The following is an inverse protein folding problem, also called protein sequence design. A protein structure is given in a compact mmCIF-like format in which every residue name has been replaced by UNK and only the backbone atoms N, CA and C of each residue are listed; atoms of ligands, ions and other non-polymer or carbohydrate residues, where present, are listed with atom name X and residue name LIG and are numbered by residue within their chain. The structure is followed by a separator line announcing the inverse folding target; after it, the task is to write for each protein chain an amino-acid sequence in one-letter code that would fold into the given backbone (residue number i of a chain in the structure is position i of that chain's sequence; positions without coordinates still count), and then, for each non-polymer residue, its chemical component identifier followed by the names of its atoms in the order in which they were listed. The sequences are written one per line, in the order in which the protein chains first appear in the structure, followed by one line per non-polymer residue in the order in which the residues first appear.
data_IF_932563141510
#
_entry.id   IF_932563141510
#
_cell.length_a   1.000
_cell.length_b   1.000
_cell.length_c   1.000
_cell.angle_alpha   90.00
_cell.angle_beta   90.00
_cell.angle_gamma   90.00
#
_symmetry.space_group_name_H-M   'P 1'
#
loop_
_entity.id
_entity.type
_entity.pdbx_description
1 polymer ?
#
# COMPACT_ATOMS: atom_id res chain seq x y z
N UNK A 1 -7.03 17.82 -43.08
CA UNK A 1 -8.00 16.68 -43.95
C UNK A 1 -6.99 15.43 -44.41
N UNK A 2 -7.03 14.29 -44.20
CA UNK A 2 -6.57 13.55 -44.34
C UNK A 2 -7.32 12.62 -45.01
N UNK A 3 -8.07 12.27 -46.44
CA UNK A 3 -8.83 11.46 -47.32
C UNK A 3 -8.22 9.97 -47.47
N UNK A 4 -9.18 9.08 -46.78
CA UNK A 4 -8.61 7.92 -46.81
C UNK A 4 -9.64 6.88 -47.66
N UNK A 5 -9.58 6.42 -48.81
CA UNK A 5 -10.60 5.60 -49.46
C UNK A 5 -10.43 4.06 -48.93
N UNK A 6 -11.87 3.55 -48.63
CA UNK A 6 -12.07 2.10 -48.26
C UNK A 6 -13.48 1.54 -49.60
N UNK A 7 -13.17 1.26 -50.30
CA UNK A 7 -14.58 -0.19 -50.83
C UNK A 7 -14.68 -0.99 -49.98
N UNK A 8 -15.92 -1.27 -49.42
CA UNK A 8 -16.56 -2.49 -48.56
C UNK A 8 -17.38 -3.21 -49.83
N UNK A 9 -16.93 -3.83 -50.33
CA UNK A 9 -17.57 -5.22 -51.24
C UNK A 9 -16.42 -6.30 -51.10
N UNK A 10 -16.67 -7.20 -50.28
CA UNK A 10 -16.12 -8.87 -50.88
C UNK A 10 -15.30 -9.27 -49.80
N UNK A 11 -15.49 -10.48 -49.26
CA UNK A 11 -14.93 -10.91 -48.08
C UNK A 11 -13.34 -11.10 -48.17
N UNK A 12 -12.65 -11.21 -46.87
CA UNK A 12 -11.27 -11.07 -46.77
C UNK A 12 -10.70 -9.88 -47.75
N UNK A 13 -9.99 -9.13 -47.27
CA UNK A 13 -8.73 -8.25 -46.95
C UNK A 13 -8.26 -7.12 -46.06
N UNK A 14 -7.07 -6.99 -45.92
CA UNK A 14 -6.31 -6.31 -44.71
C UNK A 14 -6.61 -4.63 -45.38
N UNK A 15 -7.04 -3.58 -44.06
CA UNK A 15 -7.43 -2.25 -44.33
C UNK A 15 -5.57 -1.77 -44.22
N UNK A 16 -5.99 -1.32 -45.30
CA UNK A 16 -4.38 -0.57 -45.98
C UNK A 16 -4.35 1.29 -45.42
N UNK A 17 -4.08 1.63 -43.90
CA UNK A 17 -3.91 3.26 -44.21
C UNK A 17 -2.58 3.71 -44.36
N UNK A 18 -2.73 5.16 -45.30
CA UNK A 18 -1.34 5.38 -45.75
C UNK A 18 -0.56 5.76 -45.12
N UNK A 19 -1.49 6.51 -43.59
CA UNK A 19 -0.37 6.76 -42.90
C UNK A 19 0.51 5.73 -41.91
N UNK A 20 0.15 4.56 -42.02
CA UNK A 20 0.74 3.51 -41.09
C UNK A 20 1.66 2.49 -42.06
N UNK A 21 2.68 2.47 -42.57
CA UNK A 21 3.47 1.93 -43.18
C UNK A 21 3.66 0.51 -42.39
N UNK A 22 3.57 0.75 -41.47
CA UNK A 22 4.08 -1.11 -40.40
C UNK A 22 2.90 -1.46 -39.40
N UNK A 23 1.83 -1.27 -39.97
CA UNK A 23 0.74 -1.67 -38.93
C UNK A 23 -0.24 -2.84 -39.29
N UNK A 24 -0.50 -4.14 -39.51
CA UNK A 24 -1.75 -5.12 -39.98
C UNK A 24 -2.23 -5.12 -38.59
N UNK A 25 -3.71 -4.62 -39.17
CA UNK A 25 -4.39 -4.34 -38.00
C UNK A 25 -5.53 -6.28 -38.79
N UNK A 26 -5.25 -6.98 -37.77
CA UNK A 26 -6.00 -8.25 -37.67
C UNK A 26 -6.90 -8.89 -36.87
N UNK A 27 -8.37 -8.36 -38.27
CA UNK A 27 -9.71 -8.71 -37.51
C UNK A 27 -10.65 -8.69 -38.20
N UNK A 28 -11.64 -9.52 -38.58
CA UNK A 28 -12.66 -9.04 -39.28
C UNK A 28 -13.42 -7.69 -38.94
N UNK A 29 -14.06 -7.22 -40.32
CA UNK A 29 -14.32 -5.86 -40.65
C UNK A 29 -15.28 -4.93 -39.94
N UNK A 30 -15.76 -5.64 -38.92
CA UNK A 30 -16.34 -5.51 -37.44
C UNK A 30 -15.81 -4.49 -36.33
N UNK A 31 -14.88 -5.50 -36.47
CA UNK A 31 -13.74 -5.12 -35.33
C UNK A 31 -13.42 -4.00 -35.36
N UNK A 32 -12.84 -3.30 -36.72
CA UNK A 32 -12.31 -1.88 -36.52
C UNK A 32 -13.56 -0.86 -36.84
N UNK A 33 -14.80 -1.09 -37.16
CA UNK A 33 -16.02 -0.41 -37.37
C UNK A 33 -15.85 -0.04 -35.69
N UNK A 34 -16.33 -1.02 -35.01
CA UNK A 34 -16.31 -1.08 -33.64
C UNK A 34 -15.40 -0.15 -32.87
N UNK A 35 -14.06 -0.23 -33.10
CA UNK A 35 -12.63 0.37 -32.53
C UNK A 35 -13.33 2.11 -33.06
N UNK A 36 -13.48 2.25 -34.63
CA UNK A 36 -13.80 3.43 -34.97
C UNK A 36 -15.04 4.47 -33.92
N UNK A 37 -16.25 3.48 -34.04
CA UNK A 37 -17.36 4.14 -33.08
C UNK A 37 -17.04 4.40 -31.72
N UNK A 38 -15.92 3.27 -31.02
CA UNK A 38 -15.62 3.70 -29.35
C UNK A 38 -14.34 4.79 -29.79
N UNK A 39 -14.22 4.95 -30.50
CA UNK A 39 -12.83 6.40 -30.74
C UNK A 39 -13.79 7.88 -30.30
N UNK A 40 -15.21 7.84 -30.74
CA UNK A 40 -15.80 9.15 -31.11
C UNK A 40 -15.50 9.90 -32.69
N UNK A 41 -14.88 9.19 -33.21
CA UNK A 41 -14.49 9.57 -34.74
C UNK A 41 -16.09 9.84 -35.17
N UNK A 42 -15.99 11.28 -35.96
CA UNK A 42 -17.37 10.95 -36.54
C UNK A 42 -17.26 10.33 -37.70
N UNK A 43 -18.04 9.57 -38.09
CA UNK A 43 -17.88 9.24 -39.70
C UNK A 43 -19.06 9.34 -40.12
N UNK A 44 -18.92 10.15 -41.55
CA UNK A 44 -19.91 10.57 -42.01
C UNK A 44 -20.22 9.68 -43.62
N UNK A 45 -21.44 9.14 -43.69
CA UNK A 45 -21.60 8.62 -44.88
C UNK A 45 -21.51 9.64 -46.03
N UNK A 46 -21.56 9.27 -46.90
CA UNK A 46 -21.52 10.28 -48.36
C UNK A 46 -22.42 9.73 -49.00
N UNK A 47 -23.66 10.34 -49.67
CA UNK A 47 -24.99 9.43 -50.55
C UNK A 47 -24.54 8.65 -51.33
N UNK A 48 -23.48 8.07 -51.42
CA UNK A 48 -22.42 6.99 -52.60
C UNK A 48 -22.09 6.21 -51.93
N UNK A 49 -22.02 5.69 -50.58
CA UNK A 49 -21.70 5.01 -49.67
C UNK A 49 -19.69 4.74 -49.02
N UNK A 50 -19.59 5.90 -49.34
CA UNK A 50 -17.78 6.19 -49.13
C UNK A 50 -18.02 6.60 -47.86
N UNK A 51 -16.95 6.25 -46.61
CA UNK A 51 -16.90 6.49 -45.19
C UNK A 51 -15.85 6.97 -45.04
N UNK A 52 -15.64 8.30 -44.71
CA UNK A 52 -14.98 9.61 -44.24
C UNK A 52 -14.70 9.65 -42.61
N UNK A 53 -13.75 9.66 -42.50
CA UNK A 53 -12.72 9.72 -40.74
C UNK A 53 -12.11 11.08 -41.01
N UNK A 54 -12.20 11.67 -39.91
CA UNK A 54 -11.59 13.07 -39.14
C UNK A 54 -10.84 12.65 -38.39
N UNK A 55 -9.49 12.25 -38.28
CA UNK A 55 -8.74 11.83 -37.11
C UNK A 55 -8.12 13.56 -36.36
N UNK A 56 -8.15 12.82 -35.12
CA UNK A 56 -8.04 14.12 -33.81
C UNK A 56 -6.44 15.13 -34.70
N UNK A 57 -5.97 15.97 -34.22
CA UNK A 57 -4.94 16.69 -34.47
C UNK A 57 -3.85 16.65 -33.73
N UNK A 58 -2.87 16.97 -33.56
CA UNK A 58 -1.95 17.02 -32.52
C UNK A 58 -2.05 17.70 -31.34
N UNK A 59 -1.91 16.96 -30.00
CA UNK A 59 -2.43 17.58 -28.82
C UNK A 59 -4.16 17.68 -28.69
N UNK A 60 -4.76 17.04 -28.76
CA UNK A 60 -6.67 16.77 -28.98
C UNK A 60 -6.58 15.85 -27.67
N UNK A 61 -7.05 16.08 -26.66
CA UNK A 61 -7.02 15.07 -26.25
C UNK A 61 -8.82 14.32 -25.80
N UNK A 62 -8.30 12.95 -26.23
CA UNK A 62 -9.66 12.12 -25.92
C UNK A 62 -10.10 11.46 -24.62
N UNK A 63 -11.13 11.09 -24.47
CA UNK A 63 -11.49 10.78 -22.93
C UNK A 63 -11.29 9.23 -23.20
N UNK A 64 -11.10 8.77 -21.84
CA UNK A 64 -11.10 7.39 -21.63
C UNK A 64 -12.06 6.50 -21.93
N UNK A 65 -11.77 4.94 -22.10
CA UNK A 65 -12.99 4.34 -22.39
C UNK A 65 -12.36 2.69 -21.76
N UNK A 66 -13.44 2.16 -21.20
CA UNK A 66 -12.57 1.23 -20.59
C UNK A 66 -12.20 0.34 -20.86
N UNK A 67 -10.93 -0.12 -20.24
CA UNK A 67 -10.11 -1.40 -20.03
C UNK A 67 -8.85 -1.81 -20.80
N UNK A 68 -9.56 -1.91 -21.93
CA UNK A 68 -8.57 -2.59 -23.19
C UNK A 68 -7.47 -2.12 -23.06
N UNK A 69 -7.27 -0.76 -23.29
CA UNK A 69 -6.11 0.35 -23.70
C UNK A 69 -5.06 0.24 -23.19
N UNK A 70 -3.95 -0.02 -22.70
CA UNK A 70 -2.64 0.34 -22.41
C UNK A 70 -1.35 -0.27 -22.87
N UNK A 71 -0.74 -1.21 -24.08
CA UNK A 71 0.72 -0.85 -24.69
C UNK A 71 0.12 -0.42 -26.51
N UNK A 72 -0.79 -1.05 -27.15
CA UNK A 72 -0.41 -0.41 -28.48
C UNK A 72 -1.06 0.61 -28.79
N UNK A 73 -2.40 1.45 -28.68
CA UNK A 73 -2.35 2.86 -28.69
C UNK A 73 -1.27 3.56 -28.71
N UNK A 74 -0.14 3.96 -27.62
CA UNK A 74 0.68 4.50 -27.44
C UNK A 74 1.52 4.65 -28.84
N UNK A 75 1.58 3.57 -29.49
CA UNK A 75 2.62 2.75 -30.46
C UNK A 75 2.05 3.17 -31.75
N UNK A 76 0.48 3.43 -31.91
CA UNK A 76 -0.08 3.70 -33.19
C UNK A 76 -0.26 5.55 -33.55
N UNK A 77 -0.77 6.13 -32.28
CA UNK A 77 -0.60 7.27 -32.22
C UNK A 77 0.39 7.89 -31.54
N UNK A 78 1.77 8.88 -31.73
CA UNK A 78 2.76 9.37 -31.41
C UNK A 78 2.52 11.14 -31.20
N UNK A 79 2.10 11.58 -29.91
CA UNK A 79 1.77 12.55 -29.25
C UNK A 79 0.53 12.72 -29.44
N UNK A 80 0.12 11.63 -29.42
CA UNK A 80 -1.55 12.16 -28.29
C UNK A 80 -1.62 11.68 -26.88
N UNK A 81 -1.83 12.77 -25.77
CA UNK A 81 -1.87 12.53 -24.59
C UNK A 81 -3.20 12.26 -24.22
N UNK A 82 -3.29 10.52 -23.35
CA UNK A 82 -4.52 10.05 -23.13
C UNK A 82 -4.94 10.60 -21.70
N UNK A 83 -5.54 11.87 -21.21
CA UNK A 83 -5.80 11.71 -20.11
C UNK A 83 -7.38 11.22 -19.77
N UNK A 84 -6.60 9.80 -18.70
CA UNK A 84 -8.01 9.22 -17.94
C UNK A 84 -8.28 10.47 -17.35
N UNK A 85 -9.67 10.49 -16.76
CA UNK A 85 -10.54 11.04 -16.05
C UNK A 85 -9.88 10.73 -14.58
N UNK A 86 -9.09 11.34 -13.69
CA UNK A 86 -8.77 10.36 -12.39
C UNK A 86 -10.58 9.74 -11.84
N UNK A 87 -10.53 8.62 -11.24
CA UNK A 87 -11.70 7.69 -10.75
C UNK A 87 -12.22 8.58 -9.75
N UNK A 88 -13.17 9.09 -10.37
CA UNK A 88 -14.02 9.74 -9.13
C UNK A 88 -14.19 8.35 -8.38
N UNK A 89 -14.10 8.64 -7.08
CA UNK A 89 -14.45 7.29 -6.67
C UNK A 89 -16.01 8.01 -6.32
N UNK A 90 -16.48 6.59 -6.78
CA UNK A 90 -18.71 6.81 -6.42
C UNK A 90 -18.42 6.28 -5.05
N UNK A 91 -19.99 7.08 -4.41
CA UNK A 91 -20.36 6.74 -3.21
C UNK A 91 -20.45 5.27 -3.02
N UNK A 92 -19.74 4.66 -2.48
CA UNK A 92 -20.74 2.89 -2.44
C UNK A 92 -21.56 2.75 -1.35
N UNK A 93 -22.60 2.62 -1.52
CA UNK A 93 -23.74 2.45 -0.50
C UNK A 93 -23.91 0.71 0.12
N UNK A 94 -22.79 0.05 -0.25
CA UNK A 94 -23.18 -1.42 0.20
C UNK A 94 -23.02 -1.37 1.43
N UNK A 95 -24.07 -2.37 2.16
CA UNK A 95 -23.84 -2.25 3.38
C UNK A 95 -22.58 -3.76 3.45
N UNK A 96 -21.96 -3.94 4.42
CA UNK A 96 -20.74 -4.91 4.43
C UNK A 96 -21.28 -6.48 5.25
N UNK A 97 -21.73 -7.09 4.72
CA UNK A 97 -22.24 -8.46 6.10
C UNK A 97 -21.18 -9.02 5.40
N UNK A 98 -21.12 -9.52 7.34
CA UNK A 98 -19.97 -10.82 7.83
C UNK A 98 -20.08 -12.12 7.21
N UNK A 99 -19.17 -12.89 6.67
CA UNK A 99 -18.80 -13.85 6.18
C UNK A 99 -19.47 -15.01 7.07
N UNK A 100 -19.86 -15.91 6.45
CA UNK A 100 -20.59 -17.29 7.09
C UNK A 100 -19.18 -17.84 7.86
N UNK A 101 -19.56 -17.62 9.73
CA UNK A 101 -18.45 -18.77 10.42
C UNK A 101 -17.68 -17.87 11.29
N UNK A 102 -17.32 -16.35 10.92
CA UNK A 102 -16.46 -15.54 12.27
C UNK A 102 -17.97 -15.14 13.28
N UNK A 103 -17.50 -14.98 14.05
CA UNK A 103 -18.85 -14.15 15.04
C UNK A 103 -18.21 -13.78 16.20
N UNK A 104 -18.61 -12.02 16.60
CA UNK A 104 -17.98 -11.38 17.61
C UNK A 104 -18.28 -11.71 19.11
N UNK A 105 -19.16 -12.63 19.13
CA UNK A 105 -19.22 -13.58 20.39
C UNK A 105 -17.90 -14.42 20.74
N UNK A 106 -17.13 -14.80 19.57
CA UNK A 106 -16.58 -16.45 20.00
C UNK A 106 -15.18 -15.51 20.37
N UNK A 107 -14.78 -14.24 19.85
CA UNK A 107 -13.50 -14.22 20.50
C UNK A 107 -13.75 -12.94 21.33
N UNK A 108 -12.77 -12.79 22.26
CA UNK A 108 -12.04 -11.87 23.66
C UNK A 108 -11.75 -10.35 22.89
N UNK A 109 -10.81 -10.90 22.11
CA UNK A 109 -10.62 -9.21 21.36
C UNK A 109 -10.04 -9.70 19.95
N UNK A 110 -10.46 -8.41 19.34
CA UNK A 110 -10.16 -8.87 17.54
C UNK A 110 -9.07 -7.17 17.47
N UNK A 111 -7.58 -8.20 17.13
CA UNK A 111 -6.59 -7.73 17.15
C UNK A 111 -6.14 -6.63 15.55
N UNK A 112 -6.35 -5.87 15.46
CA UNK A 112 -6.27 -5.20 14.17
C UNK A 112 -4.89 -4.70 13.91
N UNK A 113 -4.50 -5.52 12.72
CA UNK A 113 -3.33 -5.12 11.95
C UNK A 113 -3.09 -3.94 11.74
N UNK A 114 -2.41 -2.75 12.01
CA UNK A 114 -2.46 -1.04 11.58
C UNK A 114 -1.08 -0.49 11.08
N UNK A 115 -0.91 -0.45 9.90
CA UNK A 115 0.24 0.42 9.46
C UNK A 115 -0.17 1.88 9.21
N UNK A 116 -1.32 2.37 9.28
CA UNK A 116 -1.98 3.47 8.91
C UNK A 116 -1.88 3.76 7.51
N UNK A 117 -1.41 2.71 6.66
CA UNK A 117 -1.97 2.62 5.46
C UNK A 117 -3.68 2.59 5.40
N UNK A 118 -4.07 2.74 3.90
CA UNK A 118 -5.45 2.65 3.27
C UNK A 118 -5.75 1.50 3.72
N UNK A 119 -5.16 0.20 3.22
CA UNK A 119 -5.64 -0.53 3.68
C UNK A 119 -6.02 -1.52 4.47
N UNK A 120 -5.14 -0.98 5.93
CA UNK A 120 -5.37 -0.95 7.41
C UNK A 120 -6.18 -0.33 7.87
N UNK A 121 -6.55 0.55 7.39
CA UNK A 121 -7.40 1.86 7.13
C UNK A 121 -9.35 1.16 6.80
N UNK A 122 -8.82 0.81 6.13
CA UNK A 122 -10.22 0.39 5.36
C UNK A 122 -10.91 -0.94 6.18
N UNK A 123 -9.56 -2.28 6.93
CA UNK A 123 -10.16 -3.30 7.38
C UNK A 123 -10.91 -3.06 8.91
N UNK A 124 -10.28 -1.58 9.25
CA UNK A 124 -10.29 -1.12 10.91
C UNK A 124 -11.92 -0.59 10.26
N UNK A 125 -12.28 0.30 9.26
CA UNK A 125 -13.52 0.72 9.10
C UNK A 125 -14.50 0.17 8.93
N UNK A 126 -14.00 -1.17 8.26
CA UNK A 126 -15.03 -2.32 7.68
C UNK A 126 -15.68 -2.96 8.62
N UNK A 127 -14.62 -3.43 9.97
CA UNK A 127 -15.15 -3.92 11.08
C UNK A 127 -16.02 -3.24 11.61
N UNK A 128 -16.01 -1.47 12.01
CA UNK A 128 -16.92 -1.01 12.72
C UNK A 128 -17.91 -0.64 11.62
N UNK A 129 -18.09 -0.75 10.62
CA UNK A 129 -19.36 -0.45 9.46
C UNK A 129 -19.99 -1.98 9.80
N UNK A 130 -19.70 -3.01 9.99
CA UNK A 130 -19.87 -4.28 10.08
C UNK A 130 -20.78 -4.65 11.71
N UNK A 131 -20.32 -4.04 12.27
CA UNK A 131 -21.03 -3.59 14.09
C UNK A 131 -19.94 -4.77 14.97
N UNK A 132 -18.50 -4.66 14.66
CA UNK A 132 -18.14 -5.92 16.00
C UNK A 132 -17.65 -4.47 16.81
N UNK A 133 -18.06 -4.92 17.95
CA UNK A 133 -17.62 -4.79 19.95
C UNK A 133 -17.34 -3.61 19.53
N UNK A 134 -16.51 -2.25 19.84
CA UNK A 134 -15.50 -1.32 19.93
C UNK A 134 -14.36 -1.56 21.51
N UNK A 135 -15.01 -1.87 22.38
CA UNK A 135 -14.69 -2.83 23.52
C UNK A 135 -13.77 -4.04 23.33
N UNK A 136 -13.43 -4.93 22.40
CA UNK A 136 -13.28 -6.02 21.75
C UNK A 136 -11.94 -5.69 20.32
N UNK A 137 -11.98 -4.46 20.31
CA UNK A 137 -11.30 -4.27 18.52
C UNK A 137 -9.66 -3.10 19.57
N UNK A 138 -8.80 -3.55 18.73
CA UNK A 138 -7.30 -3.44 19.32
C UNK A 138 -6.72 -3.01 18.49
N UNK A 139 -5.85 -1.76 18.13
CA UNK A 139 -5.20 -1.10 17.46
C UNK A 139 -3.49 -2.20 17.90
N UNK A 140 -3.17 -2.99 16.94
CA UNK A 140 -1.55 -3.29 17.00
C UNK A 140 -0.93 -2.56 15.94
N UNK A 141 0.22 -2.20 16.32
CA UNK A 141 1.49 -1.67 15.45
C UNK A 141 2.44 -2.10 15.38
N UNK A 142 3.72 -2.81 14.41
CA UNK A 142 4.73 -2.77 14.44
C UNK A 142 5.56 -1.94 13.59
N UNK A 143 6.78 -1.30 14.94
CA UNK A 143 7.52 -0.40 15.17
C UNK A 143 8.72 -1.06 14.53
N UNK A 144 8.75 -1.23 13.32
CA UNK A 144 10.02 -1.69 12.24
C UNK A 144 11.24 -0.83 12.80
N UNK A 145 11.49 0.13 12.92
CA UNK A 145 12.49 0.84 13.37
C UNK A 145 12.98 0.68 15.17
N UNK A 146 12.22 0.25 16.23
CA UNK A 146 12.71 -0.40 17.13
C UNK A 146 12.13 1.16 17.61
N UNK A 147 12.57 1.03 19.34
CA UNK A 147 12.41 2.28 20.07
C UNK A 147 14.29 2.46 20.37
N UNK A 148 14.59 2.82 18.95
CA UNK A 148 16.22 3.73 19.64
C UNK A 148 16.07 4.96 20.23
N UNK A 149 17.49 5.14 20.99
CA UNK A 149 17.42 6.65 21.86
C UNK A 149 15.93 8.16 20.48
N UNK A 150 15.47 8.56 21.90
CA UNK A 150 14.61 9.38 21.56
C UNK A 150 14.88 10.67 20.63
N UNK A 151 15.85 10.20 19.93
CA UNK A 151 16.43 11.46 18.74
C UNK A 151 17.20 10.91 17.51
N UNK A 152 17.04 9.87 17.74
CA UNK A 152 17.31 8.90 16.30
C UNK A 152 16.07 9.11 14.90
N UNK A 153 17.11 9.64 14.13
CA UNK A 153 16.15 9.68 12.44
C UNK A 153 15.37 8.41 12.07
N UNK A 154 14.49 8.18 12.27
CA UNK A 154 13.71 7.09 11.86
C UNK A 154 13.95 6.53 10.53
N UNK A 155 14.72 5.46 10.70
CA UNK A 155 15.83 4.53 9.51
C UNK A 155 14.86 4.05 8.55
N UNK A 156 13.91 3.53 8.72
CA UNK A 156 12.91 3.10 7.57
C UNK A 156 12.01 3.52 7.17
N UNK A 157 11.08 3.52 8.29
CA UNK A 157 9.64 4.14 8.65
C UNK A 157 9.73 5.49 8.17
N UNK A 158 8.06 5.67 7.88
CA UNK A 158 7.84 7.44 7.84
C UNK A 158 8.50 7.88 8.80
N UNK A 159 8.73 9.03 9.78
CA UNK A 159 9.07 9.84 10.66
C UNK A 159 7.89 10.13 11.32
N UNK A 160 6.49 10.64 9.98
CA UNK A 160 4.97 10.47 10.76
C UNK A 160 4.86 9.53 11.24
N UNK A 161 5.01 8.17 10.76
CA UNK A 161 3.99 6.86 11.18
C UNK A 161 3.71 6.72 12.55
N UNK A 162 4.30 6.96 13.31
CA UNK A 162 3.97 5.93 14.99
C UNK A 162 2.64 7.72 15.52
N UNK A 163 3.55 8.66 15.27
CA UNK A 163 2.20 9.53 15.35
C UNK A 163 1.12 9.64 14.83
N UNK A 164 1.09 9.10 13.60
CA UNK A 164 -0.02 9.04 12.67
C UNK A 164 -1.17 7.94 13.40
N UNK A 165 -0.62 7.06 13.77
CA UNK A 165 -1.35 5.58 14.10
C UNK A 165 -1.73 6.12 15.47
N UNK A 166 -0.65 5.95 16.77
CA UNK A 166 -1.66 7.04 17.60
C UNK A 166 -2.63 8.02 17.86
N UNK A 167 -2.34 9.07 17.17
CA UNK A 167 -3.42 9.72 16.53
C UNK A 167 -5.00 8.83 16.12
N UNK A 168 -4.32 8.28 14.90
CA UNK A 168 -5.33 7.70 14.78
C UNK A 168 -6.41 6.94 15.93
N UNK A 169 -5.71 5.92 16.45
CA UNK A 169 -6.29 5.53 17.69
C UNK A 169 -6.77 5.86 18.61
N UNK A 170 -6.46 7.22 19.24
CA UNK A 170 -6.83 8.06 19.77
C UNK A 170 -7.97 8.93 19.34
N UNK A 171 -8.54 9.10 18.03
CA UNK A 171 -9.21 9.67 17.57
C UNK A 171 -10.26 8.72 16.73
N UNK A 172 -9.94 7.64 17.11
CA UNK A 172 -11.06 6.47 17.22
C UNK A 172 -11.60 5.78 18.42
N UNK A 173 -10.85 6.29 19.14
CA UNK A 173 -11.42 6.07 21.14
C UNK A 173 -10.87 4.54 21.00
N UNK A 174 -9.78 3.80 20.33
CA UNK A 174 -9.23 2.47 20.77
C UNK A 174 -7.78 2.58 21.31
N UNK A 175 -7.63 1.05 22.06
CA UNK A 175 -6.31 1.26 22.51
C UNK A 175 -5.41 0.85 21.04
N UNK A 176 -4.21 1.28 21.62
CA UNK A 176 -3.07 0.97 20.63
C UNK A 176 -2.14 0.34 21.56
N UNK A 177 -1.27 -0.63 21.04
CA UNK A 177 -0.27 -1.63 21.73
C UNK A 177 0.77 -1.46 20.34
N UNK A 178 1.78 -1.49 20.56
CA UNK A 178 3.02 -1.37 19.84
C UNK A 178 3.80 -2.61 20.12
N UNK A 179 4.78 -2.99 19.33
CA UNK A 179 5.55 -4.21 19.50
C UNK A 179 6.93 -3.85 18.41
N UNK A 180 7.51 -4.47 18.68
CA UNK A 180 9.16 -3.78 17.85
C UNK A 180 10.49 -5.02 17.96
N UNK A 181 10.78 -5.31 17.64
CA UNK A 181 12.24 -5.56 17.78
C UNK A 181 13.25 -4.64 18.09
N UNK A 182 13.94 -4.63 18.95
CA UNK A 182 15.07 -3.67 19.41
C UNK A 182 16.47 -3.52 18.38
N UNK A 183 17.04 -2.12 18.40
CA UNK A 183 17.25 -1.76 17.35
C UNK A 183 17.18 -1.94 15.86
N UNK A 184 15.58 -2.31 15.50
CA UNK A 184 14.95 -1.99 14.32
C UNK A 184 15.67 -2.87 12.81
N UNK A 185 15.66 -2.68 11.79
CA UNK A 185 16.03 -3.47 11.07
C UNK A 185 17.00 -2.89 10.97
N UNK A 186 17.86 -2.02 10.96
CA UNK A 186 18.80 -1.31 10.63
C UNK A 186 20.05 -2.10 11.76
N UNK A 187 19.92 -1.76 12.94
CA UNK A 187 20.32 -3.07 13.70
C UNK A 187 20.41 -4.71 13.65
N UNK A 188 19.00 -4.97 12.75
CA UNK A 188 19.16 -6.36 12.80
C UNK A 188 20.14 -6.96 11.14
N UNK A 189 20.34 -6.05 10.89
CA UNK A 189 20.97 -6.20 9.14
C UNK A 189 22.58 -5.74 9.82
N UNK A 190 22.83 -5.13 10.43
CA UNK A 190 24.26 -4.68 11.08
C UNK A 190 24.75 -5.36 12.60
N UNK A 191 24.38 -6.27 12.92
CA UNK A 191 24.49 -6.81 13.79
C UNK A 191 25.73 -7.84 13.86
N UNK A 192 26.56 -7.70 14.70
CA UNK A 192 27.87 -8.43 14.72
C UNK A 192 28.25 -9.35 16.41
N UNK A 193 28.45 -10.57 16.35
CA UNK A 193 29.19 -11.34 17.58
C UNK A 193 27.84 -11.27 18.37
N UNK A 194 26.74 -11.06 18.25
CA UNK A 194 25.61 -11.78 18.83
C UNK A 194 24.29 -12.26 18.37
N UNK A 195 23.45 -13.01 19.01
CA UNK A 195 22.54 -13.19 18.64
C UNK A 195 21.01 -12.28 18.31
N UNK A 196 20.43 -12.88 17.58
CA UNK A 196 18.87 -11.78 16.89
C UNK A 196 18.27 -10.42 18.38
N UNK A 197 18.32 -9.35 17.94
CA UNK A 197 17.61 -8.54 18.93
C UNK A 197 16.80 -9.22 19.90
N UNK A 198 16.55 -8.64 21.09
CA UNK A 198 15.16 -8.87 21.71
C UNK A 198 13.74 -8.17 21.48
N UNK A 199 12.48 -8.83 21.36
CA UNK A 199 11.63 -8.14 21.07
C UNK A 199 10.66 -7.49 22.18
N UNK A 200 9.99 -6.48 22.03
CA UNK A 200 9.47 -6.14 22.85
C UNK A 200 7.80 -5.76 22.60
N UNK A 201 6.59 -5.84 23.58
CA UNK A 201 5.48 -5.53 23.12
C UNK A 201 5.43 -4.84 24.66
N UNK A 202 4.18 -3.65 23.68
CA UNK A 202 3.47 -2.92 25.24
C UNK A 202 2.75 -4.19 25.91
N UNK A 203 2.29 -3.37 27.10
CA UNK A 203 1.53 -4.85 28.02
C UNK A 203 0.86 -3.43 28.75
N UNK A 204 -0.03 -4.55 30.11
CA UNK A 204 -0.38 -4.06 31.24
C UNK A 204 0.38 -4.56 32.40
N UNK A 205 0.73 -3.56 33.54
CA UNK A 205 1.19 -4.81 34.83
C UNK A 205 -0.05 -5.08 35.70
N UNK A 206 0.09 -5.61 36.65
CA UNK A 206 -1.55 -6.45 37.66
C UNK A 206 -2.15 -5.17 37.84
N UNK A 207 -1.70 -3.86 38.18
CA UNK A 207 -2.08 -2.26 38.53
C UNK A 207 -3.30 -1.76 37.35
N UNK A 208 -2.77 -2.46 36.33
CA UNK A 208 -3.66 -2.25 34.97
C UNK A 208 -2.56 -0.85 34.18
N UNK A 209 -1.56 -0.76 34.50
CA UNK A 209 -0.16 0.43 34.04
C UNK A 209 0.30 0.18 32.79
N UNK A 210 0.64 0.82 32.19
CA UNK A 210 1.27 0.49 30.80
C UNK A 210 2.92 -0.31 31.38
N UNK A 211 3.31 -1.24 30.43
CA UNK A 211 4.49 -1.68 30.90
C UNK A 211 4.76 -2.24 29.33
N UNK A 212 6.55 -2.27 29.33
CA UNK A 212 6.60 -2.80 28.22
C UNK A 212 7.07 -3.74 28.74
N UNK A 213 7.34 -5.16 27.98
CA UNK A 213 7.30 -6.91 28.49
C UNK A 213 8.46 -6.62 27.39
N UNK A 214 9.45 -7.86 27.69
CA UNK A 214 10.36 -8.33 26.80
C UNK A 214 9.96 -9.55 26.62
N UNK A 215 10.27 -10.37 25.60
CA UNK A 215 10.32 -11.19 24.50
C UNK A 215 11.48 -11.76 24.06
N UNK A 216 12.82 -12.61 24.59
CA UNK A 216 14.16 -12.58 24.08
C UNK A 216 13.45 -13.86 23.62
N UNK A 217 14.33 -14.40 22.14
CA UNK A 217 14.63 -15.82 21.73
C UNK A 217 16.10 -15.90 21.80
N UNK A 218 16.49 -16.48 22.77
CA UNK A 218 18.07 -16.81 22.89
C UNK A 218 18.46 -17.88 21.93
N UNK A 219 17.43 -18.56 20.68
CA UNK A 219 17.73 -18.82 19.79
C UNK A 219 17.64 -18.75 17.99
N UNK A 220 19.02 -18.63 17.58
CA UNK A 220 19.20 -17.96 16.38
C UNK A 220 20.62 -17.56 16.02
N UNK A 221 20.71 -17.58 14.87
CA UNK A 221 22.30 -16.97 14.12
C UNK A 221 23.48 -15.88 15.13
N UNK A 222 24.41 -16.46 15.45
CA UNK A 222 25.84 -15.27 16.24
C UNK A 222 25.84 -14.54 15.06
N UNK A 223 24.99 -14.18 13.98
CA UNK A 223 25.36 -13.14 13.06
C UNK A 223 24.80 -12.36 12.55
N UNK A 224 24.89 -10.92 11.86
CA UNK A 224 23.58 -10.22 11.40
C UNK A 224 23.18 -10.71 10.09
N UNK A 225 22.18 -10.00 9.64
CA UNK A 225 21.28 -10.97 8.55
C UNK A 225 22.49 -10.87 7.46
N UNK A 226 22.33 -11.88 6.45
CA UNK A 226 23.55 -11.66 5.66
C UNK A 226 23.70 -10.93 4.52
N UNK A 227 22.44 -9.90 3.92
CA UNK A 227 22.06 -8.97 3.05
C UNK A 227 20.71 -8.40 3.28
N UNK A 228 19.98 -7.59 2.83
CA UNK A 228 18.83 -7.24 2.87
C UNK A 228 18.06 -7.95 2.81
N UNK A 229 16.71 -7.41 3.07
CA UNK A 229 15.43 -8.44 3.01
C UNK A 229 15.15 -8.54 1.65
N UNK A 230 14.67 -10.30 1.25
CA UNK A 230 14.71 -10.49 -0.26
C UNK A 230 13.02 -10.03 -0.48
N UNK A 231 13.36 -9.43 -1.66
CA UNK A 231 12.11 -8.94 -2.36
C UNK A 231 10.79 -9.92 -2.60
N UNK A 232 11.65 -10.98 -3.39
CA UNK A 232 10.31 -11.92 -4.03
C UNK A 232 9.82 -13.39 -2.80
N UNK A 233 11.18 -13.68 -2.10
CA UNK A 233 11.39 -15.19 -1.66
C UNK A 233 10.29 -14.46 -0.25
N UNK A 234 9.37 -14.92 0.66
CA UNK A 234 8.93 -14.33 1.77
C UNK A 234 9.46 -15.39 2.76
N UNK A 235 10.25 -16.27 2.31
CA UNK A 235 10.96 -17.11 3.59
C UNK A 235 11.90 -16.25 4.02
N UNK A 236 12.86 -15.51 2.61
CA UNK A 236 14.35 -14.61 3.05
C UNK A 236 13.93 -13.39 3.43
N UNK A 237 12.66 -12.99 3.53
CA UNK A 237 12.07 -11.56 3.85
C UNK A 237 11.98 -11.05 5.06
N UNK A 238 12.99 -11.07 5.87
CA UNK A 238 13.04 -11.01 7.30
C UNK A 238 12.12 -9.84 7.81
N UNK A 239 12.54 -8.67 6.94
CA UNK A 239 11.70 -7.41 7.33
C UNK A 239 10.33 -7.75 7.53
N UNK A 240 9.02 -8.83 6.77
CA UNK A 240 8.06 -9.08 7.16
C UNK A 240 7.96 -9.61 8.45
N UNK A 241 8.70 -11.02 8.74
CA UNK A 241 8.38 -11.99 9.48
C UNK A 241 9.04 -11.82 10.85
N UNK A 242 10.45 -10.97 10.59
CA UNK A 242 11.17 -11.12 11.98
C UNK A 242 10.90 -9.78 12.68
N UNK A 243 10.76 -8.68 11.73
CA UNK A 243 10.02 -7.43 12.16
C UNK A 243 8.95 -6.91 12.19
N UNK A 244 7.82 -7.82 11.84
CA UNK A 244 6.44 -7.29 11.77
C UNK A 244 5.22 -8.56 12.40
N UNK A 245 5.44 -9.73 11.94
CA UNK A 245 4.70 -10.90 12.16
C UNK A 245 5.45 -11.39 13.45
N UNK A 246 6.91 -11.75 13.99
CA UNK A 246 7.37 -12.38 14.56
C UNK A 246 6.68 -11.69 16.16
N UNK A 247 7.17 -9.95 16.39
CA UNK A 247 6.62 -8.96 17.34
C UNK A 247 5.34 -9.21 17.65
N UNK A 248 4.47 -8.97 16.72
CA UNK A 248 3.16 -9.62 17.42
C UNK A 248 2.62 -10.61 17.54
N UNK A 249 3.40 -11.65 17.11
CA UNK A 249 3.30 -13.24 17.89
C UNK A 249 3.48 -13.02 18.88
N UNK A 250 4.83 -12.58 19.19
CA UNK A 250 5.34 -12.60 20.58
C UNK A 250 4.17 -11.66 21.93
N UNK A 251 3.64 -10.98 21.08
CA UNK A 251 2.42 -9.87 22.09
C UNK A 251 1.33 -11.26 22.18
N UNK A 252 0.97 -11.58 21.41
CA UNK A 252 -0.51 -12.78 21.29
C UNK A 252 0.25 -13.75 22.35
N UNK A 253 1.88 -14.30 22.52
CA UNK A 253 1.63 -15.22 23.14
C UNK A 253 1.98 -15.06 25.03
N UNK A 254 2.17 -13.83 25.23
CA UNK A 254 3.29 -13.48 26.42
C UNK A 254 2.46 -12.55 26.65
N UNK A 255 1.50 -11.48 26.52
CA UNK A 255 0.68 -10.42 27.13
C UNK A 255 -0.01 -11.13 28.11
N UNK A 256 0.20 -10.71 29.54
CA UNK A 256 -0.18 -10.86 30.63
C UNK A 256 -1.73 -10.43 30.70
N UNK A 257 -2.28 -9.67 30.04
CA UNK A 257 -3.85 -9.27 30.25
C UNK A 257 -4.63 -9.87 28.86
N UNK A 258 -3.84 -10.92 28.20
CA UNK A 258 -4.19 -11.90 27.16
C UNK A 258 -3.94 -13.42 27.46
N UNK A 259 -3.35 -13.41 28.70
CA UNK A 259 -3.27 -15.04 29.05
C UNK A 259 -4.87 -15.43 29.89
N UNK A 260 -4.62 -16.88 30.12
CA UNK A 260 -5.71 -17.27 30.12
C UNK A 260 -6.13 -17.08 32.03
N UNK A 261 -4.68 -16.91 32.72
CA UNK A 261 -5.27 -16.40 33.95
C UNK A 261 -5.90 -14.72 34.30
N UNK A 262 -5.63 -14.13 33.01
CA UNK A 262 -6.30 -12.77 33.11
C UNK A 262 -7.82 -12.60 33.00
N UNK A 263 -8.10 -13.73 31.93
CA UNK A 263 -9.34 -13.51 30.77
C UNK A 263 -10.28 -14.84 31.89
N UNK A 264 -9.72 -15.55 32.67
CA UNK A 264 -10.68 -17.16 33.59
C UNK A 264 -10.79 -18.22 32.38
N UNK A 265 -10.68 -18.19 31.19
CA UNK A 265 -10.64 -19.30 30.10
C UNK A 265 -9.83 -19.32 29.26
N UNK A 266 -9.89 -20.55 28.31
CA UNK A 266 -8.58 -19.99 27.15
C UNK A 266 -9.25 -19.21 25.98
N UNK A 267 -7.70 -18.36 25.91
CA UNK A 267 -8.14 -17.17 24.83
C UNK A 267 -8.41 -17.08 23.60
N UNK A 268 -9.34 -16.77 23.13
CA UNK A 268 -10.03 -16.37 21.52
C UNK A 268 -9.58 -15.70 21.19
N UNK A 269 -8.88 -15.16 20.41
CA UNK A 269 -8.38 -13.91 19.31
C UNK A 269 -8.51 -14.00 17.40
N UNK A 270 -9.35 -13.05 17.26
CA UNK A 270 -9.43 -12.44 16.07
C UNK A 270 -8.25 -11.54 15.33
N UNK A 271 -7.06 -12.14 15.02
CA UNK A 271 -6.18 -11.18 14.15
C UNK A 271 -6.82 -11.13 13.08
N UNK A 272 -6.77 -9.21 12.50
CA UNK A 272 -7.16 -8.70 11.45
C UNK A 272 -6.10 -8.27 10.53
N UNK A 273 -6.15 -8.53 9.32
CA UNK A 273 -4.88 -7.81 8.13
C UNK A 273 -5.69 -7.22 7.11
N UNK A 274 -5.11 -6.17 6.53
CA UNK A 274 -5.74 -5.16 5.20
C UNK A 274 -4.83 -6.17 3.89
N UNK A 275 -4.55 -7.07 4.17
CA UNK A 275 -4.48 -7.93 2.71
C UNK A 275 -5.56 -7.93 1.62
N UNK A 276 -5.99 -7.59 0.40
CA UNK A 276 -6.18 -7.64 -0.49
C UNK A 276 -5.72 -8.33 -2.08
N UNK A 277 -7.19 -9.16 -2.87
CA UNK A 277 -6.53 -10.05 -4.02
C UNK A 277 -6.33 -9.18 -4.64
N UNK A 278 -6.55 -7.85 -5.07
CA UNK A 278 -6.29 -7.03 -6.26
C UNK A 278 -4.65 -6.62 -5.99
N UNK A 279 -3.72 -6.72 -4.97
CA UNK A 279 -2.37 -6.35 -4.73
C UNK A 279 -1.31 -7.32 -5.35
N UNK A 280 -1.37 -8.25 -5.67
CA UNK A 280 -1.35 -9.20 -6.39
C UNK A 280 -1.37 -10.70 -6.67
N UNK A 281 -0.79 -11.12 -7.52
CA UNK A 281 -1.83 -12.46 -8.08
C UNK A 281 -1.44 -13.79 -6.79
N UNK A 282 -0.73 -13.86 -6.27
CA UNK A 282 -0.25 -14.61 -5.28
C UNK A 282 -1.27 -13.82 -3.91
N UNK A 283 -1.21 -13.18 -3.38
CA UNK A 283 -2.22 -12.48 -2.69
C UNK A 283 -4.09 -12.63 -3.08
N UNK A 284 -4.29 -12.67 -4.38
CA UNK A 284 -5.72 -13.09 -4.69
C UNK A 284 -5.79 -14.73 -4.41
N UNK A 285 -5.17 -15.39 -4.02
CA UNK A 285 -4.93 -16.83 -3.58
C UNK A 285 -5.68 -17.20 -1.74
N UNK A 286 -5.31 -16.10 -0.98
CA UNK A 286 -5.58 -15.91 -0.11
C UNK A 286 -6.93 -16.46 0.68
N UNK A 287 -7.03 -17.31 1.57
CA UNK A 287 -7.94 -17.47 2.04
C UNK A 287 -8.57 -16.21 2.69
N UNK A 288 -9.41 -15.98 2.83
CA UNK A 288 -10.41 -14.80 3.69
C UNK A 288 -10.59 -15.36 5.11
N UNK A 289 -10.36 -16.10 5.42
CA UNK A 289 -10.16 -16.70 7.19
C UNK A 289 -9.33 -18.03 7.10
N UNK A 290 -8.21 -17.76 8.42
CA UNK A 290 -7.50 -19.15 8.13
C UNK A 290 -7.51 -19.22 9.72
N UNK A 291 -6.66 -20.63 10.52
CA UNK A 291 -6.00 -20.21 11.85
C UNK A 291 -5.03 -19.41 11.52
N UNK A 292 -4.71 -18.51 12.60
CA UNK A 292 -3.42 -17.55 12.83
C UNK A 292 -2.08 -18.47 13.22
N UNK A 293 -0.65 -18.25 12.73
CA UNK A 293 0.15 -19.25 13.24
C UNK A 293 0.66 -19.84 14.72
N UNK A 294 -0.01 -18.62 15.73
CA UNK A 294 -0.22 -18.92 16.70
C UNK A 294 -1.51 -19.76 17.65
N UNK A 295 -1.80 -20.07 16.70
CA UNK A 295 -3.23 -21.16 17.29
C UNK A 295 -2.89 -22.02 17.93
N UNK A 296 -3.20 -22.46 18.95
CA UNK A 296 -2.93 -23.67 19.65
C UNK A 296 -3.80 -24.13 20.83
N UNK A 297 -5.00 -24.99 20.14
CA UNK A 297 -6.29 -25.08 20.85
C UNK A 297 -6.44 -25.54 22.02
N UNK A 298 -5.38 -26.32 22.82
CA UNK A 298 -5.20 -26.41 23.94
C UNK A 298 -4.67 -25.24 25.27
N UNK A 299 -3.86 -23.98 24.21
CA UNK A 299 -3.76 -23.01 25.08
C UNK A 299 -4.38 -21.95 24.68
N UNK A 300 -4.72 -21.37 23.35
CA UNK A 300 -5.15 -20.43 22.74
C UNK A 300 -6.11 -20.49 21.59
N UNK A 301 -6.92 -19.86 21.22
CA UNK A 301 -7.65 -20.19 19.78
C UNK A 301 -7.98 -18.45 18.89
N UNK A 302 -6.88 -19.35 18.11
CA UNK A 302 -6.61 -17.48 17.05
C UNK A 302 -6.85 -17.80 15.42
N UNK A 303 -7.63 -17.02 15.20
CA UNK A 303 -8.21 -17.04 13.80
C UNK A 303 -7.52 -15.63 13.09
N UNK A 304 -6.84 -15.78 11.81
CA UNK A 304 -6.46 -14.70 10.79
C UNK A 304 -7.90 -14.33 10.05
N UNK A 305 -8.16 -13.10 9.90
CA UNK A 305 -8.95 -12.64 9.01
C UNK A 305 -8.75 -11.74 8.10
N UNK A 306 -8.98 -11.74 6.86
CA UNK A 306 -8.40 -10.22 5.83
C UNK A 306 -10.06 -9.82 5.48
N UNK A 307 -10.61 -8.78 5.95
CA UNK A 307 -12.52 -8.68 5.77
C UNK A 307 -12.63 -7.60 4.73
N UNK A 308 -11.33 -7.31 4.32
CA UNK A 308 -11.02 -6.49 2.66
C UNK A 308 -10.77 -7.01 1.86
N UNK A 309 -10.52 -8.41 1.82
CA UNK A 309 -9.37 -8.95 0.97
C UNK A 309 -10.06 -8.96 -0.64
N UNK A 310 -11.72 -8.98 -0.49
CA UNK A 310 -12.12 -8.91 -1.87
C UNK A 310 -12.65 -7.21 -2.32
N UNK A 311 -12.01 -6.17 -1.57
CA UNK A 311 -12.43 -4.78 -2.07
C UNK A 311 -11.35 -4.03 -2.99
N UNK A 312 -11.63 -3.60 -4.00
CA UNK A 312 -11.00 -2.75 -4.59
C UNK A 312 -10.34 -1.67 -3.99
N UNK A 313 -9.23 -0.89 -4.68
CA UNK A 313 -8.54 -0.11 -4.51
C UNK A 313 -9.21 1.01 -4.36
N UNK A 314 -10.49 1.36 -6.00
CA UNK A 314 -11.84 2.35 -5.37
C UNK A 314 -12.58 1.81 -4.02
N UNK A 315 -12.88 1.08 -3.57
CA UNK A 315 -13.91 0.62 -2.57
C UNK A 315 -12.95 1.24 -0.79
N UNK A 316 -11.86 0.86 -1.43
CA UNK A 316 -10.93 1.04 -0.02
C UNK A 316 -10.80 3.09 0.26
N UNK A 317 -10.76 3.49 -0.57
CA UNK A 317 -10.69 4.99 -1.34
C UNK A 317 -11.95 5.37 -0.86
N UNK A 318 -13.18 4.85 -0.99
CA UNK A 318 -14.50 4.93 -1.01
C UNK A 318 -14.53 4.61 0.60
N UNK A 319 -14.35 3.74 1.04
CA UNK A 319 -14.52 3.68 2.70
C UNK A 319 -14.24 4.39 3.10
N UNK A 320 -12.88 5.00 3.26
CA UNK A 320 -12.19 5.93 3.70
C UNK A 320 -12.77 7.54 3.33
N UNK A 321 -13.24 8.05 2.49
CA UNK A 321 -14.11 8.94 1.77
C UNK A 321 -15.35 9.12 2.79
N UNK A 322 -15.64 7.86 2.59
CA UNK A 322 -17.39 8.11 3.63
C UNK A 322 -16.96 8.47 4.87
N UNK A 323 -15.95 7.96 5.74
CA UNK A 323 -15.58 8.34 6.99
C UNK A 323 -14.48 9.47 7.30
N UNK A 324 -14.34 10.07 5.98
CA UNK A 324 -13.79 11.26 6.00
C UNK A 324 -12.37 11.25 6.69
N UNK A 325 -11.52 9.82 6.75
CA UNK A 325 -10.46 9.77 7.38
C UNK A 325 -9.06 10.08 6.13
N UNK A 326 -7.93 11.18 6.96
CA UNK A 326 -7.29 11.81 6.39
C UNK A 326 -6.17 11.05 5.60
N UNK A 327 -6.12 10.78 4.82
CA UNK A 327 -5.06 9.59 4.19
C UNK A 327 -3.94 9.63 4.91
N UNK A 328 -2.51 9.01 4.91
CA UNK A 328 -1.44 8.85 5.57
C UNK A 328 -0.63 10.25 4.77
N UNK A 329 -0.10 11.18 4.96
CA UNK A 329 1.19 11.86 4.41
C UNK A 329 2.33 11.45 3.31
N UNK A 330 2.14 10.02 3.50
CA UNK A 330 2.74 9.56 2.08
C UNK A 330 1.83 9.31 0.99
N UNK A 331 0.54 9.08 0.91
CA UNK A 331 -0.45 8.83 -0.31
C UNK A 331 -0.37 10.76 -0.50
N UNK A 332 -0.60 11.86 -0.03
CA UNK A 332 -0.25 13.17 -0.02
C UNK A 332 0.34 13.63 -0.96
N UNK A 333 1.47 12.85 -0.58
CA UNK A 333 2.52 13.49 -1.08
C UNK A 333 3.34 12.12 -2.44
N UNK A 334 2.01 11.59 -3.15
CA UNK A 334 2.24 10.94 -4.44
C UNK A 334 3.07 9.63 -4.19
N UNK A 335 3.15 8.79 -2.87
CA UNK A 335 3.52 7.19 -2.87
C UNK A 335 1.94 6.84 -2.97
N UNK A 336 1.88 5.63 -4.27
CA UNK A 336 0.85 4.67 -3.91
C UNK A 336 0.86 3.87 -3.38
N UNK A 337 1.31 3.95 -2.29
CA UNK A 337 1.49 2.84 -1.20
C UNK A 337 2.04 3.80 0.31
N UNK A 338 1.78 3.13 1.32
CA UNK A 338 2.11 3.35 2.24
C UNK A 338 2.57 2.09 3.42
N UNK A 339 4.12 1.47 2.90
CA UNK A 339 5.14 1.13 3.49
C UNK A 339 6.18 1.66 3.86
N UNK A 340 7.15 1.23 4.62
CA UNK A 340 8.11 1.81 5.43
C UNK A 340 8.78 2.66 4.14
N UNK A 341 8.84 4.10 4.43
CA UNK A 341 9.64 4.92 3.49
C UNK A 341 10.81 4.81 2.87
N UNK A 342 11.93 3.97 3.30
CA UNK A 342 13.16 2.52 2.42
C UNK A 342 12.80 1.65 2.57
N UNK A 343 11.35 1.11 1.69
CA UNK A 343 11.14 -0.14 1.96
C UNK A 343 12.11 -0.76 0.66
N UNK A 344 12.21 -1.93 0.79
CA UNK A 344 13.15 -2.62 -0.15
C UNK A 344 12.04 -2.82 -2.05
N UNK A 345 10.57 -2.29 -1.90
CA UNK A 345 9.88 -2.32 -2.95
C UNK A 345 10.34 -0.65 -3.16
N UNK A 346 10.88 0.29 -2.70
CA UNK A 346 10.73 1.74 -3.00
C UNK A 346 11.40 1.62 -4.17
N UNK A 347 10.65 2.63 -5.22
CA UNK A 347 11.04 2.68 -6.65
C UNK A 347 12.28 3.22 -6.98
N UNK A 348 13.07 3.79 -7.69
CA UNK A 348 13.97 4.60 -8.27
C UNK A 348 13.71 6.26 -7.89
N UNK A 349 12.63 6.51 -8.78
CA UNK A 349 11.58 8.21 -8.39
C UNK A 349 11.41 8.30 -6.93
N UNK A 350 10.97 6.89 -6.27
CA UNK A 350 11.06 7.42 -4.76
C UNK A 350 12.14 7.49 -3.95
N UNK A 351 13.30 6.86 -4.32
CA UNK A 351 13.98 7.07 -3.49
C UNK A 351 15.23 7.62 -3.80
N UNK A 352 14.98 8.88 -5.14
CA UNK A 352 15.15 10.29 -5.32
C UNK A 352 14.62 11.11 -4.52
N UNK A 353 13.22 11.24 -4.33
CA UNK A 353 12.18 11.81 -3.34
C UNK A 353 12.69 11.59 -2.32
N UNK A 354 13.18 10.36 -1.64
CA UNK A 354 13.65 10.98 -0.10
C UNK A 354 15.00 11.13 -0.30
N UNK A 355 15.97 11.32 -1.39
CA UNK A 355 17.25 12.14 -1.26
C UNK A 355 16.68 13.63 -0.93
N UNK A 356 15.82 13.84 -1.14
CA UNK A 356 15.08 15.11 -1.80
C UNK A 356 14.53 15.58 -0.05
N UNK A 357 13.68 15.35 0.15
CA UNK A 357 12.90 15.44 1.11
C UNK A 357 13.47 14.86 2.70
N UNK A 358 13.78 13.69 3.19
CA UNK A 358 14.88 13.34 3.82
C UNK A 358 16.29 13.43 3.65
N UNK A 359 16.93 13.60 3.45
CA UNK A 359 18.35 13.74 2.74
C UNK A 359 19.25 13.21 4.06
N UNK A 360 18.76 13.37 5.56
CA UNK A 360 19.92 12.79 6.67
C UNK A 360 19.32 11.31 6.76
N UNK A 361 18.00 11.07 6.21
CA UNK A 361 17.56 9.37 5.86
C UNK A 361 18.17 8.66 4.99
N UNK A 362 18.12 9.19 3.78
CA UNK A 362 18.82 8.61 2.98
C UNK A 362 20.42 8.52 3.13
N UNK A 363 21.07 9.28 3.70
CA UNK A 363 22.39 9.02 4.00
C UNK A 363 22.57 7.71 4.68
N UNK A 364 21.46 7.81 5.86
CA UNK A 364 21.82 6.60 6.44
C UNK A 364 21.44 5.44 5.83
N UNK A 365 20.49 5.29 4.91
CA UNK A 365 20.93 3.82 4.32
C UNK A 365 21.60 3.87 3.34
N UNK A 366 22.48 4.57 2.70
CA UNK A 366 23.79 4.41 1.72
C UNK A 366 24.71 4.24 2.77
N UNK A 367 24.84 4.71 4.09
CA UNK A 367 26.39 4.14 5.06
C UNK A 367 25.60 2.71 5.40
N UNK A 368 24.62 2.24 6.03
CA UNK A 368 24.09 0.95 5.73
C UNK A 368 24.15 -0.05 5.14
N UNK A 369 23.86 0.52 3.30
CA UNK A 369 24.40 -0.57 2.34
C UNK A 369 25.85 -0.58 2.24
N UNK A 370 26.35 0.41 2.52
CA UNK A 370 28.00 0.21 2.19
C UNK A 370 28.76 -0.60 3.64
N UNK A 371 28.40 -0.21 4.44
CA UNK A 371 28.77 -1.11 5.75
C UNK A 371 28.36 -2.21 5.89
N UNK A 372 27.35 -3.16 5.05
CA UNK A 372 26.82 -4.24 4.75
C UNK A 372 27.36 -4.79 3.90
N UNK A 373 27.74 -4.05 2.77
CA UNK A 373 28.55 -4.56 1.65
C UNK A 373 27.55 -5.71 0.65
N UNK A 374 25.88 -4.54 0.88
CA UNK A 374 25.54 -5.45 -0.04
C UNK A 374 24.17 -4.23 -0.42
N UNK A 375 23.57 -4.23 -1.27
CA UNK A 375 22.23 -3.36 -2.08
C UNK A 375 21.57 -3.98 -1.28
N UNK A 376 20.04 -2.65 -1.19
CA UNK A 376 18.75 -2.56 -0.62
C UNK A 376 17.85 -3.55 -2.28
N UNK A 377 18.74 -2.35 -3.42
CA UNK A 377 18.20 -2.57 -4.54
C UNK A 377 19.31 -3.72 -5.72
N UNK A 378 19.08 -4.67 -5.22
CA UNK A 378 19.51 -5.51 -6.36
C UNK A 378 20.26 -5.62 -7.41
N UNK A 379 21.99 -5.13 -6.89
CA UNK A 379 23.00 -4.99 -7.62
C UNK A 379 23.05 -3.31 -8.08
N UNK A 380 21.92 -2.92 -7.85
CA UNK A 380 21.99 -1.15 -7.75
C UNK A 380 22.13 -0.27 -6.49
N UNK A 381 23.26 0.15 -6.48
CA UNK A 381 23.60 1.08 -4.64
C UNK A 381 22.37 2.48 -4.77
N UNK A 382 22.07 2.61 -3.37
CA UNK A 382 20.80 3.40 -3.15
C UNK A 382 21.02 4.65 -4.40
N UNK A 383 21.95 5.30 -4.51
CA UNK A 383 22.61 6.59 -4.89
C UNK A 383 22.59 6.15 -6.75
N UNK A 384 23.02 5.53 -7.46
CA UNK A 384 22.39 4.74 -8.48
C UNK A 384 21.19 4.94 -8.85
N UNK A 385 20.96 4.40 -7.84
CA UNK A 385 18.56 4.15 -8.21
C UNK A 385 18.30 5.60 -7.99
N UNK A 386 18.55 6.08 -7.26
CA UNK A 386 18.02 7.57 -7.18
C UNK A 386 18.40 8.49 -8.24
N UNK A 387 19.57 8.07 -8.59
CA UNK A 387 20.00 9.08 -9.85
C UNK A 387 18.86 9.13 -11.41
N UNK A 388 18.90 7.48 -11.09
CA UNK A 388 17.79 6.84 -12.49
C UNK A 388 16.62 7.10 -12.07
N UNK A 389 15.97 7.63 -11.09
CA UNK A 389 14.77 8.02 -10.91
C UNK A 389 14.11 9.85 -10.71
N UNK A 390 15.54 10.64 -10.99
CA UNK A 390 15.08 12.03 -10.25
C UNK A 390 14.30 12.52 -11.92
N UNK A 391 14.38 12.16 -13.44
CA UNK A 391 13.11 12.54 -13.96
C UNK A 391 12.12 12.49 -13.75
N UNK A 392 11.70 11.47 -13.25
CA UNK A 392 10.30 10.88 -12.51
C UNK A 392 9.75 11.58 -11.31
N UNK A 393 10.90 11.63 -10.42
CA UNK A 393 11.05 12.56 -8.89
C UNK A 393 10.30 13.41 -9.54
N UNK A 394 10.87 14.01 -10.12
CA UNK A 394 10.20 15.53 -10.95
C UNK A 394 8.85 15.99 -11.38
N UNK A 395 8.66 14.76 -12.11
CA UNK A 395 7.29 14.88 -12.75
C UNK A 395 6.32 14.52 -11.58
N UNK A 396 6.39 13.54 -10.47
CA UNK A 396 5.40 13.48 -9.34
C UNK A 396 5.45 14.66 -8.25
N UNK A 397 7.20 15.63 -8.20
CA UNK A 397 6.69 16.77 -7.42
C UNK A 397 5.94 17.40 -7.97
N UNK A 398 6.13 17.77 -9.24
CA UNK A 398 5.12 18.63 -9.92
C UNK A 398 3.72 18.14 -10.43
N UNK A 399 3.45 17.25 -10.02
CA UNK A 399 2.09 16.22 -10.17
C UNK A 399 1.48 17.09 -8.16
N UNK A 400 1.98 17.24 -7.49
CA UNK A 400 1.43 17.61 -6.37
C UNK A 400 1.37 18.51 -6.50
N UNK A 401 0.06 19.38 -5.76
CA UNK A 401 -0.21 20.83 -5.75
C UNK A 401 0.80 21.69 -4.40
N UNK A 402 1.24 22.81 -4.77
CA UNK A 402 1.53 23.43 -3.72
C UNK A 402 1.53 23.59 -2.41
N UNK A 403 0.05 23.76 -2.21
CA UNK A 403 -0.78 24.26 -1.17
C UNK A 403 -0.71 22.11 -0.28
N UNK A 404 -0.69 21.40 -1.14
CA UNK A 404 -0.19 19.92 -0.15
C UNK A 404 0.82 19.66 -0.14
N UNK A 405 1.65 19.90 -0.41
CA UNK A 405 3.25 19.95 -0.74
C UNK A 405 3.80 20.52 0.73
N UNK A 406 3.38 21.95 1.11
CA UNK A 406 3.68 22.97 1.81
C UNK A 406 3.01 22.24 2.89
N UNK A 407 1.32 21.94 3.49
CA UNK A 407 1.17 21.13 4.51
C UNK A 407 1.51 20.04 4.53
N UNK A 408 1.85 18.93 3.40
CA UNK A 408 2.21 17.76 4.61
C UNK A 408 3.71 16.73 4.74
N UNK A 409 4.33 18.13 3.88
CA UNK A 409 6.05 17.69 4.13
C UNK A 409 6.27 17.66 4.77
N UNK A 410 6.02 18.85 6.31
CA UNK A 410 6.67 19.34 7.50
C UNK A 410 6.37 17.94 8.19
N UNK A 411 5.22 18.08 8.00
CA UNK A 411 4.28 16.66 8.88
C UNK A 411 4.88 15.64 8.49
N UNK A 412 4.93 14.77 7.26
CA UNK A 412 5.46 12.99 6.82
C UNK A 412 7.09 13.53 7.03
N UNK A 413 7.81 14.30 7.43
CA UNK A 413 9.24 14.13 8.17
C UNK A 413 9.22 14.92 9.25
N UNK A 414 8.54 14.81 10.50
CA UNK A 414 8.01 15.02 11.94
C UNK A 414 8.23 16.36 12.01
N UNK A 415 8.52 17.08 10.79
CA UNK A 415 8.67 18.74 11.62
C UNK A 415 7.28 19.49 12.39
N UNK A 416 5.91 18.31 12.02
CA UNK A 416 5.13 19.03 12.49
C UNK A 416 4.02 17.96 13.07
N UNK A 417 3.52 17.63 14.14
CA UNK A 417 3.19 16.48 14.44
C UNK A 417 1.89 16.52 14.02
N UNK A 418 1.27 15.19 13.43
CA UNK A 418 -0.17 14.52 12.88
C UNK A 418 -0.76 14.33 14.38
N UNK A 419 -1.53 15.04 14.47
CA UNK A 419 -2.93 15.10 15.67
C UNK A 419 -4.11 14.49 15.58
N UNK A 420 -4.75 13.94 17.06
CA UNK A 420 -6.01 13.14 16.46
C UNK A 420 -7.51 14.14 15.94
N UNK A 421 -7.01 15.66 15.89
CA UNK A 421 -7.47 16.50 15.11
C UNK A 421 -7.68 16.45 13.68
N UNK A 422 -6.52 16.00 13.01
CA UNK A 422 -6.17 15.77 12.00
C UNK A 422 -6.76 14.69 11.20
N UNK A 423 -7.20 13.47 12.24
CA UNK A 423 -7.48 12.12 11.39
C UNK A 423 -8.92 12.03 10.58
N UNK A 424 -10.17 13.18 11.05
CA UNK A 424 -10.61 13.34 9.62
C UNK A 424 -10.83 14.47 9.43
N UNK A 425 -11.26 14.63 7.91
CA UNK A 425 -11.01 15.60 7.36
C UNK A 425 -12.34 16.80 7.27
N UNK A 426 -11.86 17.87 7.92
CA UNK A 426 -12.96 19.27 7.65
C UNK A 426 -13.48 19.59 6.36
N UNK A 427 -14.82 19.08 6.14
CA UNK A 427 -15.10 19.54 4.52
C UNK A 427 -14.86 18.41 3.69
N UNK A 428 -14.79 18.71 2.23
CA UNK A 428 -14.45 17.83 1.58
C UNK A 428 -13.31 17.28 1.39
N UNK A 429 -14.05 15.90 1.31
CA UNK A 429 -12.69 14.50 1.63
C UNK A 429 -12.44 14.44 -0.19
N UNK A 430 -11.16 14.32 -0.28
CA UNK A 430 -10.23 14.23 -1.62
C UNK A 430 -9.52 13.57 -2.01
N UNK A 431 -9.57 12.34 -3.12
CA UNK A 431 -8.30 11.70 -3.37
C UNK A 431 -7.01 11.95 -3.27
N UNK A 432 -6.19 11.58 -2.48
CA UNK A 432 -4.82 12.04 -2.44
C UNK A 432 -4.35 12.01 -3.59
N UNK A 433 -3.08 12.65 -4.01
CA UNK A 433 -2.15 12.86 -4.87
C UNK A 433 -1.52 11.19 -5.86
N UNK A 434 -1.41 10.51 -4.65
CA UNK A 434 -0.73 9.47 -4.74
C UNK A 434 -1.82 8.23 -5.32
N UNK A 435 -3.04 8.27 -5.56
CA UNK A 435 -4.14 6.99 -5.18
C UNK A 435 -3.97 6.76 -6.66
N UNK A 436 -4.13 5.28 -6.97
CA UNK A 436 -3.60 4.51 -8.01
C UNK A 436 -2.96 4.68 -9.14
N UNK A 437 -1.67 5.32 -8.46
CA UNK A 437 -0.54 5.48 -9.04
C UNK A 437 0.71 4.54 -9.53
N UNK A 438 0.01 3.55 -8.28
CA UNK A 438 0.19 2.09 -9.14
C UNK A 438 2.15 1.89 -9.28
N UNK A 439 3.14 2.75 -8.37
CA UNK A 439 4.16 2.15 -8.70
C UNK A 439 5.03 1.75 -7.39
N UNK A 440 4.96 0.79 -6.88
CA UNK A 440 6.44 0.05 -5.62
C UNK A 440 4.92 -0.90 -4.59
N UNK A 441 5.66 -1.70 -4.03
CA UNK A 441 4.90 -2.50 -3.33
C UNK A 441 5.05 -4.12 -4.12
N UNK A 442 4.58 -5.42 -2.17
CA UNK A 442 4.85 -7.07 -3.41
C UNK A 442 3.59 -6.94 -4.14
N UNK A 443 4.42 -7.40 -5.67
CA UNK A 443 3.67 -7.48 -6.82
C UNK A 443 4.07 -8.82 -7.35
#
# INVERSE_FOLDING_TARGET
MISARANILQKRRRLYCPVMRHCPIHGSGQRALDILQQLRIAAFADPGGELSLRLPASGEKIPWVDGSWDRKAKTVFPGVTITSPRPQVAESTKSWKRPRGVRWSDYDKILVQFSGGKDSWAALLWLLEAGAPRDKIEIWHQNVDGEGDDGAVSSMDWPVTREYVAAAAKAMGLPLWTQWRAEGIIGELQRKGRHMYPMYFEDLDERGRRVVREATTEAGWLEGRPGWPAKKDMVKRWCTYGMKMEPADKGILYSARLSKEALGHIPRFLVVTGERREESKDRARYSSVQPHRTHAPTRRYVDQWRPVHHLTEEEVWALMKRHKIQPHPAYELGWSHCSCFGCIYTSPAHWALMRRFAPGQFRGLVKAERRKGATITHGVTLTEAADKGEAQAQRIIASIPAPIRKKWLPVAMGGRRFTPAMVHVKGDWRLPTGAFKGRGGPT
#
